data_IF_861043923802
#
_entry.id   IF_861043923802
#
_cell.length_a   1.000
_cell.length_b   1.000
_cell.length_c   1.000
_cell.angle_alpha   90.00
_cell.angle_beta   90.00
_cell.angle_gamma   90.00
#
_symmetry.space_group_name_H-M   'P 1'
#
loop_
_entity.id
_entity.type
_entity.pdbx_description
1 polymer ?
#
# COMPACT_ATOMS: atom_id res chain seq x y z
N UNK A 1 2.72 23.60 -24.40
CA UNK A 1 3.47 23.75 -23.49
C UNK A 1 3.64 22.00 -23.55
N UNK A 2 4.33 21.49 -23.31
CA UNK A 2 4.10 19.86 -22.77
C UNK A 2 3.84 19.78 -21.84
N UNK A 3 2.72 18.64 -21.87
CA UNK A 3 2.47 17.98 -20.01
C UNK A 3 3.21 17.77 -19.66
N UNK A 4 3.30 18.02 -17.93
CA UNK A 4 4.30 17.69 -17.13
C UNK A 4 4.10 16.09 -16.70
N UNK A 5 5.00 15.29 -16.39
CA UNK A 5 4.93 14.12 -16.07
C UNK A 5 4.73 14.10 -14.61
N UNK A 6 4.28 13.27 -14.30
CA UNK A 6 3.95 12.94 -13.27
C UNK A 6 5.46 12.55 -12.19
N UNK A 7 5.50 13.17 -11.10
CA UNK A 7 6.73 11.98 -10.16
C UNK A 7 5.94 11.89 -8.68
N UNK A 8 6.95 11.31 -8.20
CA UNK A 8 6.62 11.58 -6.41
C UNK A 8 6.56 12.81 -5.86
N UNK A 9 7.15 13.72 -5.87
CA UNK A 9 6.47 14.84 -5.54
C UNK A 9 5.01 15.51 -6.14
N UNK A 10 4.76 15.16 -7.00
CA UNK A 10 3.27 15.58 -7.33
C UNK A 10 2.42 14.24 -6.71
N UNK A 11 2.93 13.34 -6.65
CA UNK A 11 1.90 12.61 -5.63
C UNK A 11 2.03 12.97 -4.40
N UNK A 12 2.71 13.23 -3.78
CA UNK A 12 3.07 13.47 -2.28
C UNK A 12 2.69 14.76 -2.53
N UNK A 13 2.21 15.77 -3.01
CA UNK A 13 1.20 16.95 -2.79
C UNK A 13 0.08 16.90 -3.32
N UNK A 14 -0.74 15.55 -3.96
CA UNK A 14 -1.89 14.71 -4.03
C UNK A 14 -2.26 14.86 -2.73
N UNK A 15 -1.33 13.88 -1.81
CA UNK A 15 -1.35 13.34 -0.97
C UNK A 15 -1.63 14.30 0.89
N UNK A 16 -1.10 15.55 0.71
CA UNK A 16 -0.97 16.40 1.22
C UNK A 16 -2.25 17.48 1.15
N UNK A 17 -3.09 17.16 -0.17
CA UNK A 17 -3.95 18.03 -0.59
C UNK A 17 -4.79 18.00 0.80
N UNK A 18 -5.67 19.00 1.50
CA UNK A 18 -6.77 19.34 2.67
C UNK A 18 -7.83 18.30 2.57
N UNK A 19 -8.29 17.63 1.04
CA UNK A 19 -9.61 16.94 0.99
C UNK A 19 -9.22 15.49 1.25
N UNK A 20 -7.36 14.62 0.68
CA UNK A 20 -6.89 13.36 1.07
C UNK A 20 -6.50 13.45 1.74
N UNK A 21 -6.10 14.29 2.45
CA UNK A 21 -6.15 14.25 4.42
C UNK A 21 -7.64 14.33 4.88
N UNK A 22 -8.50 14.88 4.55
CA UNK A 22 -9.69 14.59 5.44
C UNK A 22 -10.50 13.11 5.07
N UNK A 23 -10.49 12.36 3.64
CA UNK A 23 -10.61 11.51 3.56
C UNK A 23 -9.88 10.29 3.98
N UNK A 24 -8.27 10.29 4.02
CA UNK A 24 -8.06 8.91 5.02
C UNK A 24 -7.89 9.22 6.03
N UNK A 25 -7.98 10.31 7.25
CA UNK A 25 -8.49 10.54 8.36
C UNK A 25 -9.59 10.04 8.57
N UNK A 26 -10.43 10.02 8.38
CA UNK A 26 -12.06 9.63 8.27
C UNK A 26 -12.42 8.00 8.40
N UNK A 27 -11.26 7.74 7.24
CA UNK A 27 -10.99 5.97 7.05
C UNK A 27 -10.50 5.48 8.07
N UNK A 28 -9.59 5.95 8.89
CA UNK A 28 -8.77 5.96 10.17
C UNK A 28 -9.42 5.83 11.19
N UNK A 29 -10.45 7.11 11.58
CA UNK A 29 -11.59 6.92 12.23
C UNK A 29 -12.43 5.83 12.46
N UNK A 30 -13.36 5.47 11.47
CA UNK A 30 -14.40 4.69 10.88
C UNK A 30 -14.36 3.40 10.77
N UNK A 31 -13.56 2.99 10.12
CA UNK A 31 -13.12 1.60 9.30
C UNK A 31 -12.30 0.69 9.75
N UNK A 32 -10.87 0.76 10.33
CA UNK A 32 -10.23 -0.03 11.04
C UNK A 32 -9.59 -1.09 10.49
N UNK A 33 -9.68 -2.22 10.37
CA UNK A 33 -9.03 -3.57 9.59
C UNK A 33 -10.48 -3.89 9.32
N UNK A 34 -10.43 -4.03 7.84
CA UNK A 34 -11.11 -4.63 6.58
C UNK A 34 -11.60 -6.51 7.03
N UNK A 35 -12.53 -6.80 6.76
CA UNK A 35 -12.81 -8.00 7.11
C UNK A 35 -11.96 -8.99 6.20
N UNK A 36 -11.16 -8.87 4.89
CA UNK A 36 -9.98 -9.55 3.95
C UNK A 36 -8.93 -9.24 4.86
N UNK A 37 -8.74 -8.10 5.38
CA UNK A 37 -7.12 -8.07 6.28
C UNK A 37 -7.60 -8.50 7.48
N UNK A 38 -8.71 -8.66 8.27
CA UNK A 38 -8.49 -9.56 9.46
C UNK A 38 -8.28 -11.27 9.21
N UNK A 39 -8.81 -11.73 7.93
CA UNK A 39 -8.51 -13.37 7.94
C UNK A 39 -7.21 -13.16 7.58
N UNK A 40 -6.46 -12.54 6.43
CA UNK A 40 -4.70 -12.88 5.69
C UNK A 40 -3.77 -12.63 7.04
N UNK A 41 -4.36 -11.55 7.87
CA UNK A 41 -3.57 -11.40 8.71
C UNK A 41 -3.26 -11.78 10.14
N UNK A 42 -4.82 -12.94 10.33
CA UNK A 42 -4.73 -13.86 11.60
C UNK A 42 -3.85 -14.72 11.18
N UNK A 43 -4.06 -15.24 9.43
CA UNK A 43 -3.71 -16.41 9.19
C UNK A 43 -1.94 -16.25 8.85
N UNK A 44 -1.70 -15.27 8.52
CA UNK A 44 -0.06 -15.09 8.33
C UNK A 44 0.76 -14.35 9.42
N UNK A 45 0.52 -13.93 10.37
CA UNK A 45 0.86 -12.63 11.33
C UNK A 45 0.90 -13.24 12.75
N UNK A 46 1.27 -14.82 12.81
CA UNK A 46 0.60 -15.15 13.87
C UNK A 46 1.23 -15.02 15.36
N UNK A 47 2.04 -14.67 15.58
CA UNK A 47 3.06 -14.14 16.74
C UNK A 47 2.52 -12.67 16.32
N UNK A 48 1.40 -12.35 17.70
CA UNK A 48 1.27 -10.81 17.94
C UNK A 48 2.79 -10.14 18.49
N UNK A 49 3.22 -10.90 19.41
CA UNK A 49 4.89 -9.88 19.94
C UNK A 49 5.84 -9.56 19.10
N UNK A 50 5.95 -10.17 17.73
CA UNK A 50 6.79 -9.74 16.72
C UNK A 50 6.84 -8.41 16.49
N UNK A 51 7.66 -7.59 15.75
CA UNK A 51 7.65 -6.38 15.43
C UNK A 51 7.30 -6.17 14.46
N UNK A 52 6.16 -5.65 13.90
CA UNK A 52 5.51 -5.10 12.30
C UNK A 52 5.97 -4.17 11.96
N UNK A 53 6.14 -4.03 10.56
CA UNK A 53 5.82 -2.50 9.61
C UNK A 53 4.86 -2.47 9.39
N UNK A 54 4.56 -1.21 8.87
CA UNK A 54 3.67 -0.94 7.99
C UNK A 54 4.24 0.41 6.83
N UNK A 55 4.31 0.24 5.91
CA UNK A 55 4.86 0.92 4.61
C UNK A 55 3.68 1.53 3.78
N UNK A 56 3.08 2.63 4.08
CA UNK A 56 2.48 3.31 3.88
C UNK A 56 1.29 3.68 4.31
N UNK A 57 0.94 3.81 5.71
CA UNK A 57 -0.04 3.98 6.84
C UNK A 57 -0.88 4.78 6.61
N UNK A 58 -0.80 6.24 5.80
CA UNK A 58 -1.41 7.29 5.55
C UNK A 58 -2.18 7.69 7.24
N UNK A 59 -3.65 8.01 7.24
CA UNK A 59 -3.83 8.39 8.83
C UNK A 59 -3.91 7.29 9.57
N UNK A 60 -2.96 6.06 9.48
CA UNK A 60 -2.94 4.86 10.51
C UNK A 60 -4.09 3.61 10.70
N UNK A 61 -5.09 3.95 9.66
CA UNK A 61 -6.55 2.69 9.55
C UNK A 61 -5.93 1.78 9.92
N UNK A 62 -5.23 1.13 9.45
CA UNK A 62 -4.53 -0.22 9.34
C UNK A 62 -3.80 -0.68 10.62
N UNK A 63 -2.58 0.17 10.99
CA UNK A 63 -1.72 -0.22 12.04
C UNK A 63 -2.58 0.55 13.36
N UNK A 64 -2.89 1.25 13.75
CA UNK A 64 -4.23 1.09 14.85
C UNK A 64 -5.21 0.43 14.83
N UNK A 65 -5.40 -0.65 13.34
CA UNK A 65 -6.64 -1.53 13.98
C UNK A 65 -5.69 -2.79 13.74
N UNK A 66 -4.56 -2.79 14.21
CA UNK A 66 -3.39 -4.01 14.76
C UNK A 66 -3.46 -4.14 15.47
N UNK A 67 -3.12 -2.69 16.36
CA UNK A 67 -3.12 -2.30 17.60
C UNK A 67 -4.35 -2.76 18.54
N UNK A 68 -5.62 -2.45 17.91
CA UNK A 68 -6.57 -2.76 18.51
C UNK A 68 -6.80 -4.44 18.15
N UNK A 69 -6.51 -5.16 17.46
CA UNK A 69 -6.48 -6.30 17.31
C UNK A 69 -5.18 -7.63 18.41
N UNK A 70 -4.77 -6.03 19.54
CA UNK A 70 -3.59 -6.94 20.11
C UNK A 70 -1.76 -6.69 19.53
N UNK A 71 -1.55 -6.48 18.59
CA UNK A 71 -0.29 -6.44 18.10
C UNK A 71 0.49 -4.99 18.62
N UNK A 72 1.17 -5.54 19.45
CA UNK A 72 1.53 -3.87 19.94
C UNK A 72 3.01 -3.71 19.88
N UNK A 73 3.50 -4.21 19.16
CA UNK A 73 5.50 -3.73 18.70
C UNK A 73 4.75 -3.13 17.12
N UNK A 74 4.36 -2.18 16.82
CA UNK A 74 4.18 -1.30 16.00
C UNK A 74 4.93 -0.36 15.35
N UNK A 75 5.37 -0.37 14.11
CA UNK A 75 6.30 0.87 13.28
C UNK A 75 5.88 1.19 12.29
N UNK A 76 5.32 2.67 11.91
CA UNK A 76 4.48 2.23 10.74
C UNK A 76 4.81 3.90 9.73
N UNK A 77 5.12 4.28 8.71
CA UNK A 77 5.57 5.16 8.13
C UNK A 77 4.38 5.57 7.05
N UNK A 78 4.66 6.58 6.55
CA UNK A 78 4.03 7.74 5.38
C UNK A 78 5.13 8.66 4.47
N UNK A 79 4.94 8.33 3.49
CA UNK A 79 5.79 9.55 2.74
C UNK A 79 4.77 11.30 2.86
N UNK A 80 3.70 11.30 2.91
CA UNK A 80 2.47 12.42 3.27
C UNK A 80 2.75 12.90 4.90
N UNK A 81 3.40 13.69 4.94
CA UNK A 81 3.64 14.48 6.40
C UNK A 81 2.27 14.79 7.18
N UNK A 82 1.29 15.17 6.41
CA UNK A 82 -0.11 15.43 7.19
C UNK A 82 -1.10 14.65 7.56
N UNK A 83 -1.15 13.36 7.24
CA UNK A 83 -1.36 12.14 6.67
C UNK A 83 -0.52 11.38 8.47
N UNK A 84 0.59 11.27 8.41
CA UNK A 84 1.77 11.10 9.51
C UNK A 84 1.09 11.90 11.08
N UNK A 85 0.76 13.23 11.21
CA UNK A 85 0.39 13.86 11.75
C UNK A 85 -1.08 13.75 12.50
N UNK A 86 -2.08 13.73 11.47
CA UNK A 86 -3.34 12.36 11.40
C UNK A 86 -2.95 11.39 12.72
N UNK A 87 -2.08 10.30 11.74
CA UNK A 87 -1.73 9.16 12.68
C UNK A 87 -1.62 9.57 13.61
N UNK A 88 -0.40 9.98 14.07
CA UNK A 88 -0.33 10.30 15.59
C UNK A 88 -1.39 11.10 16.53
N UNK A 89 -1.94 12.14 16.30
CA UNK A 89 -3.20 12.70 16.93
C UNK A 89 -4.08 10.97 17.60
N UNK A 90 -4.48 10.70 16.53
CA UNK A 90 -5.40 9.49 16.41
C UNK A 90 -4.68 8.44 17.37
N UNK A 91 -3.70 8.09 17.59
CA UNK A 91 -3.22 7.04 18.25
C UNK A 91 -3.03 7.38 19.80
N UNK A 92 -2.68 8.64 19.96
CA UNK A 92 -2.72 9.47 21.23
C UNK A 92 -4.57 9.44 21.62
N UNK A 93 -4.94 9.74 21.01
CA UNK A 93 -6.66 9.75 21.43
C UNK A 93 -6.94 8.36 21.64
N UNK A 94 -6.77 7.31 21.09
CA UNK A 94 -6.75 5.67 21.21
C UNK A 94 -6.29 5.06 22.42
N UNK A 95 -4.94 5.97 22.98
CA UNK A 95 -4.08 5.51 24.03
C UNK A 95 -3.05 4.14 23.39
N UNK A 96 -2.55 4.91 22.11
CA UNK A 96 -2.01 3.75 21.01
C UNK A 96 -0.10 4.34 21.07
N UNK A 97 0.02 4.84 22.19
CA UNK A 97 1.43 5.83 22.17
C UNK A 97 2.62 5.29 21.71
N UNK A 98 2.58 3.63 22.08
CA UNK A 98 3.86 2.68 21.96
C UNK A 98 4.09 2.98 20.29
N UNK A 99 3.06 2.56 19.21
CA UNK A 99 2.65 2.75 18.25
C UNK A 99 4.15 4.10 17.18
N UNK A 100 5.29 3.38 17.00
CA UNK A 100 5.89 4.42 15.82
C UNK A 100 5.88 5.09 14.93
N UNK A 101 5.40 5.99 14.62
CA UNK A 101 4.97 7.15 13.59
C UNK A 101 5.85 7.51 12.83
N UNK A 102 6.76 7.30 11.58
CA UNK A 102 7.65 8.15 10.68
C UNK A 102 7.27 8.88 9.66
N UNK A 103 7.80 9.84 9.00
CA UNK A 103 7.73 10.54 7.98
C UNK A 103 8.77 9.76 6.87
N UNK A 104 8.36 9.23 6.41
CA UNK A 104 9.60 8.05 5.48
C UNK A 104 8.79 7.80 4.24
N UNK A 105 9.82 8.05 3.37
CA UNK A 105 9.40 7.42 1.71
C UNK A 105 9.71 6.21 1.47
N UNK A 106 9.00 4.78 1.08
CA UNK A 106 9.47 3.32 0.96
C UNK A 106 10.57 3.55 -0.23
N UNK A 107 10.73 4.05 -1.13
CA UNK A 107 11.70 4.58 -1.89
C UNK A 107 13.11 4.66 -1.35
N UNK A 108 13.20 5.42 -0.05
CA UNK A 108 14.35 5.96 0.08
C UNK A 108 14.37 5.69 1.76
N UNK A 109 14.42 4.81 2.63
CA UNK A 109 14.18 4.56 4.17
C UNK A 109 15.28 5.06 4.39
N UNK A 110 14.91 5.54 5.74
CA UNK A 110 16.12 6.38 6.60
C UNK A 110 17.12 4.90 7.03
N UNK A 111 18.53 5.28 7.58
CA UNK A 111 19.24 4.61 7.52
C UNK A 111 18.78 3.75 9.36
N UNK A 112 18.49 3.95 10.33
CA UNK A 112 18.15 3.33 11.38
C UNK A 112 16.99 2.44 11.19
N UNK A 113 16.03 2.46 9.47
CA UNK A 113 15.29 1.57 9.41
C UNK A 113 15.77 0.45 8.69
N UNK A 114 16.75 1.19 7.76
CA UNK A 114 16.89 0.03 6.46
C UNK A 114 18.32 -1.15 7.33
N UNK A 115 18.73 -0.38 8.67
CA UNK A 115 20.33 -1.47 9.09
C UNK A 115 19.64 -1.64 10.64
N UNK A 116 18.65 -2.44 10.68
CA UNK A 116 17.87 -2.92 12.09
C UNK A 116 19.15 -3.92 12.20
N UNK A 117 19.62 -4.33 12.94
CA UNK A 117 20.54 -5.47 13.95
C UNK A 117 19.43 -6.34 13.75
N UNK A 118 20.00 -7.64 13.69
CA UNK A 118 19.44 -9.12 13.75
C UNK A 118 18.32 -9.30 14.66
N UNK A 119 18.63 -8.98 15.75
CA UNK A 119 17.50 -9.05 16.84
C UNK A 119 16.34 -7.63 16.78
N UNK A 120 16.21 -6.67 15.92
CA UNK A 120 15.46 -5.54 15.56
C UNK A 120 14.76 -6.11 14.36
N UNK A 121 14.94 -6.57 13.52
CA UNK A 121 14.48 -7.31 12.17
C UNK A 121 12.68 -7.32 12.18
N UNK A 122 11.95 -7.30 11.12
CA UNK A 122 10.42 -6.69 11.50
C UNK A 122 10.24 -8.34 11.00
N UNK A 123 9.31 -9.08 12.29
CA UNK A 123 8.52 -10.28 12.30
C UNK A 123 7.64 -10.56 10.60
N UNK A 124 7.49 -9.10 10.28
CA UNK A 124 6.29 -9.16 9.07
C UNK A 124 6.17 -7.93 9.08
N UNK A 125 5.75 -7.12 6.85
CA UNK A 125 5.31 -6.44 6.97
C UNK A 125 4.00 -6.01 5.79
N UNK A 126 3.02 -4.56 6.16
CA UNK A 126 2.29 -4.40 5.23
C UNK A 126 2.65 -3.18 4.13
N UNK A 127 1.55 -3.30 3.40
CA UNK A 127 1.95 -2.20 2.55
C UNK A 127 0.37 -2.33 2.05
N UNK A 128 -0.38 -1.64 2.77
CA UNK A 128 -2.43 -2.13 2.49
C UNK A 128 -2.54 -0.71 1.69
N UNK A 129 -4.17 -0.83 1.13
CA UNK A 129 -5.18 -0.21 0.53
C UNK A 129 -3.77 0.09 -0.98
N UNK A 130 -3.35 -0.61 -1.50
CA UNK A 130 -2.90 -0.29 -2.86
C UNK A 130 -1.97 0.90 -2.78
N UNK A 131 -1.09 1.03 -1.60
CA UNK A 131 -0.08 2.44 -1.41
C UNK A 131 1.19 1.42 -2.41
N UNK A 132 1.83 0.91 -2.53
CA UNK A 132 2.73 0.78 -3.14
C UNK A 132 2.11 0.99 -4.50
N UNK A 133 1.18 0.83 -5.33
CA UNK A 133 1.06 1.49 -6.61
C UNK A 133 0.75 2.73 -6.88
N UNK A 134 0.74 3.39 -5.71
CA UNK A 134 1.05 4.93 -5.66
C UNK A 134 2.03 5.76 -6.06
N UNK A 135 3.34 4.63 -6.14
CA UNK A 135 4.64 4.83 -6.38
C UNK A 135 4.87 4.68 -7.55
N UNK A 136 5.09 5.93 -8.85
CA UNK A 136 5.30 6.34 -9.99
C UNK A 136 6.69 5.42 -10.55
N UNK A 137 6.68 4.67 -11.44
CA UNK A 137 7.76 4.04 -12.19
C UNK A 137 8.09 2.48 -11.37
N UNK A 138 8.06 1.75 -12.25
CA UNK A 138 8.38 0.39 -11.57
C UNK A 138 9.35 0.09 -10.97
N UNK A 139 10.41 0.73 -11.40
CA UNK A 139 11.63 0.52 -10.75
C UNK A 139 11.62 0.96 -9.24
N UNK A 140 11.04 2.30 -8.91
CA UNK A 140 10.88 2.98 -7.17
C UNK A 140 10.06 1.66 -6.38
N UNK A 141 8.60 1.27 -7.22
CA UNK A 141 7.67 -0.18 -6.26
C UNK A 141 8.94 -1.19 -6.05
N UNK A 142 9.79 -1.42 -7.12
CA UNK A 142 10.78 -2.81 -7.03
C UNK A 142 11.86 -2.15 -5.64
N UNK A 143 12.12 -0.63 -5.98
CA UNK A 143 12.95 -0.02 -4.64
C UNK A 143 12.74 -0.29 -3.42
N UNK A 144 11.08 -0.10 -3.51
CA UNK A 144 10.55 -0.26 -2.09
C UNK A 144 10.20 -1.35 -1.66
N UNK A 145 10.15 -2.62 -2.22
CA UNK A 145 9.34 -4.37 -1.86
C UNK A 145 10.93 -4.62 -1.62
N UNK A 146 12.29 -3.90 -2.05
CA UNK A 146 13.94 -4.26 -1.58
C UNK A 146 14.12 -3.59 -0.52
N UNK A 147 13.78 -2.63 -0.18
CA UNK A 147 13.86 -2.00 1.55
C UNK A 147 12.89 -2.67 2.58
N UNK A 148 11.89 -3.36 2.00
CA UNK A 148 11.01 -3.87 3.14
C UNK A 148 11.80 -6.01 3.29
N UNK A 149 12.10 -6.05 1.89
CA UNK A 149 12.99 -7.16 2.25
C UNK A 149 13.95 -7.12 3.19
N UNK A 150 14.92 -6.10 2.99
CA UNK A 150 15.61 -6.01 3.62
C UNK A 150 15.75 -6.02 5.15
N UNK A 151 14.73 -5.11 5.32
CA UNK A 151 14.36 -4.64 7.23
C UNK A 151 13.24 -5.74 7.53
N UNK A 152 12.74 -7.30 7.11
CA UNK A 152 12.34 -7.94 7.34
C UNK A 152 13.22 -9.51 8.00
N UNK A 153 12.99 -9.99 8.94
CA UNK A 153 13.59 -11.27 9.35
C UNK A 153 13.41 -12.30 8.35
N UNK A 154 14.11 -13.60 7.85
CA UNK A 154 13.97 -14.63 7.14
C UNK A 154 12.37 -15.36 7.70
N UNK A 155 11.68 -15.42 6.63
CA UNK A 155 10.66 -15.91 6.40
C UNK A 155 9.40 -15.36 6.93
N UNK A 156 9.89 -13.97 7.20
CA UNK A 156 8.34 -13.12 7.51
C UNK A 156 8.01 -12.53 6.53
N UNK A 157 6.63 -12.89 6.79
CA UNK A 157 5.30 -12.30 5.95
C UNK A 157 4.91 -10.84 5.07
N UNK A 158 4.99 -10.90 3.69
CA UNK A 158 4.70 -9.52 3.34
C UNK A 158 3.16 -9.42 3.10
N UNK A 159 2.13 -8.82 3.09
CA UNK A 159 0.70 -8.24 3.00
C UNK A 159 0.80 -7.39 2.35
N UNK A 160 0.34 -7.11 0.99
CA UNK A 160 0.52 -6.36 0.51
C UNK A 160 -1.57 -6.25 -0.53
N UNK A 161 -1.62 -5.23 -1.23
CA UNK A 161 -2.85 -4.93 -1.79
C UNK A 161 -2.46 -4.39 -3.25
N UNK A 162 -3.25 -4.45 -4.31
CA UNK A 162 -2.99 -4.01 -5.71
C UNK A 162 -4.54 -3.94 -6.69
N UNK A 163 -4.84 -3.35 -6.86
CA UNK A 163 -5.65 -3.30 -8.20
C UNK A 163 -5.74 -4.23 -8.84
N UNK A 164 -6.26 -4.49 -9.69
CA UNK A 164 -6.17 -5.95 -10.81
C UNK A 164 -6.59 -5.36 -12.04
N UNK A 165 -6.07 -5.23 -13.34
CA UNK A 165 -6.21 -4.82 -15.08
C UNK A 165 -7.08 -6.09 -15.58
N UNK A 166 -6.66 -6.82 -14.73
CA UNK A 166 -7.66 -8.32 -15.08
C UNK A 166 -8.72 -8.78 -14.51
N UNK A 167 -9.29 -8.12 -13.61
CA UNK A 167 -10.23 -8.74 -12.48
C UNK A 167 -11.37 -9.31 -12.90
N UNK A 168 -12.06 -8.64 -13.81
CA UNK A 168 -13.08 -8.91 -14.69
C UNK A 168 -12.99 -8.90 -16.17
N UNK A 169 -14.04 -9.14 -16.83
CA UNK A 169 -13.92 -9.03 -18.44
C UNK A 169 -14.32 -7.62 -18.74
N UNK A 170 -14.88 -6.21 -17.93
CA UNK A 170 -15.28 -4.71 -18.43
C UNK A 170 -13.46 -4.42 -17.86
N UNK A 171 -13.07 -4.51 -17.39
CA UNK A 171 -11.75 -3.89 -17.12
C UNK A 171 -10.31 -4.56 -17.89
N UNK A 172 -10.33 -5.85 -18.48
CA UNK A 172 -9.62 -6.09 -19.34
C UNK A 172 -10.09 -5.50 -21.23
N UNK A 173 -11.37 -5.29 -21.35
CA UNK A 173 -11.63 -4.94 -22.11
C UNK A 173 -11.43 -3.17 -22.28
N UNK A 174 -11.60 -2.36 -21.25
CA UNK A 174 -11.05 -1.30 -21.46
C UNK A 174 -9.36 -1.20 -21.17
N UNK A 175 -8.64 -1.86 -21.15
CA UNK A 175 -6.84 -1.91 -20.89
C UNK A 175 -6.74 -2.41 -22.07
N UNK A 176 -7.35 -3.04 -22.89
CA UNK A 176 -7.21 -3.25 -24.31
C UNK A 176 -7.41 -2.15 -24.99
N UNK A 177 -8.63 -1.49 -24.77
CA UNK A 177 -8.57 -0.25 -25.79
C UNK A 177 -7.16 0.86 -25.27
N UNK A 178 -7.00 0.99 -24.00
CA UNK A 178 -5.58 1.87 -23.22
C UNK A 178 -4.45 1.32 -24.07
N UNK A 179 -4.32 -0.49 -24.50
CA UNK A 179 -3.28 -0.69 -25.01
C UNK A 179 -2.77 -0.29 -26.32
N UNK A 180 -4.27 0.09 -27.17
CA UNK A 180 -4.00 0.47 -27.98
C UNK A 180 -3.60 2.23 -28.85
N UNK A 181 -3.75 2.95 -27.21
CA UNK A 181 -3.52 4.16 -27.27
C UNK A 181 -2.37 4.53 -27.21
N UNK A 182 -1.68 3.74 -26.54
CA UNK A 182 0.04 3.50 -26.07
C UNK A 182 0.35 3.21 -27.33
N UNK A 183 -0.02 2.26 -27.54
CA UNK A 183 0.82 1.80 -29.39
C UNK A 183 0.88 3.08 -30.01
N UNK A 184 -0.20 3.77 -30.53
CA UNK A 184 -0.47 4.91 -30.90
C UNK A 184 0.20 5.99 -30.44
N UNK A 185 0.36 6.21 -29.35
CA UNK A 185 1.25 7.36 -28.73
C UNK A 185 0.24 8.17 -27.90
N UNK A 186 -1.12 8.18 -28.04
CA UNK A 186 -1.94 8.74 -27.58
C UNK A 186 -2.68 9.16 -26.21
N UNK A 187 -1.73 7.62 -25.67
CA UNK A 187 -2.19 7.87 -23.89
C UNK A 187 -1.62 9.32 -23.36
N UNK A 188 -2.63 9.61 -22.08
CA UNK A 188 -2.58 10.92 -21.47
C UNK A 188 -1.02 11.09 -21.21
N UNK A 189 -0.37 12.18 -22.04
CA UNK A 189 1.30 12.57 -21.85
C UNK A 189 1.66 12.64 -20.39
N UNK A 190 0.83 12.81 -19.68
CA UNK A 190 1.37 12.61 -17.85
C UNK A 190 1.78 11.28 -17.62
N UNK A 191 1.35 10.56 -17.75
CA UNK A 191 1.73 8.95 -17.53
C UNK A 191 3.00 8.58 -18.19
N UNK A 192 3.57 7.45 -17.27
CA UNK A 192 4.54 6.81 -17.29
C UNK A 192 5.40 5.55 -17.77
N UNK A 193 3.80 5.06 -17.70
CA UNK A 193 4.57 3.04 -18.06
C UNK A 193 2.70 3.18 -18.21
N UNK A 194 2.98 1.98 -18.92
CA UNK A 194 1.38 1.09 -19.45
C UNK A 194 0.76 0.52 -17.78
N UNK A 195 -0.53 0.95 -17.37
CA UNK A 195 -1.36 0.46 -15.96
C UNK A 195 -1.06 1.68 -15.32
N UNK A 196 -0.62 2.93 -15.89
CA UNK A 196 -0.73 4.32 -14.70
C UNK A 196 -2.03 4.74 -15.38
N UNK A 197 -2.58 5.01 -13.98
CA UNK A 197 -3.85 6.37 -14.41
C UNK A 197 -3.48 7.16 -13.47
N UNK A 198 -4.14 8.81 -13.81
CA UNK A 198 -3.67 10.06 -13.21
C UNK A 198 -5.30 10.67 -12.97
N UNK A 199 -6.11 10.60 -12.19
CA UNK A 199 -7.35 11.13 -12.09
C UNK A 199 -8.12 11.72 -11.44
N UNK A 200 -9.21 12.72 -10.88
CA UNK A 200 -9.89 13.22 -10.18
C UNK A 200 -10.82 12.34 -9.79
N UNK A 201 -10.83 11.71 -8.43
CA UNK A 201 -11.61 10.99 -7.32
C UNK A 201 -11.99 12.01 -6.72
N UNK A 202 -13.67 12.02 -6.03
CA UNK A 202 -14.85 12.58 -5.92
C UNK A 202 -14.63 12.24 -4.32
N UNK A 203 -14.13 13.75 -3.90
CA UNK A 203 -14.00 13.66 -2.12
C UNK A 203 -12.38 13.14 -1.66
N UNK A 204 -11.94 12.71 -2.83
CA UNK A 204 -9.91 12.35 -2.20
C UNK A 204 -9.14 13.39 -3.16
N UNK A 205 -9.53 14.05 -4.28
CA UNK A 205 -8.86 14.90 -5.23
C UNK A 205 -8.35 14.03 -6.22
N UNK A 206 -6.92 14.68 -6.86
CA UNK A 206 -6.36 14.15 -7.57
C UNK A 206 -5.27 12.57 -7.37
N UNK A 207 -5.71 11.34 -7.72
CA UNK A 207 -4.94 10.28 -7.53
C UNK A 207 -4.08 9.64 -8.65
N UNK A 208 -2.59 9.57 -8.22
CA UNK A 208 -1.97 8.50 -9.26
C UNK A 208 -2.20 7.10 -8.72
N UNK A 209 -2.35 5.81 -9.78
CA UNK A 209 -2.45 4.65 -9.00
C UNK A 209 -1.72 3.80 -10.48
N UNK A 210 -1.03 3.10 -10.22
CA UNK A 210 -0.51 2.34 -11.05
C UNK A 210 -1.30 0.62 -11.29
N UNK A 211 -2.17 0.42 -11.99
CA UNK A 211 -2.60 -1.06 -11.93
C UNK A 211 -2.19 -2.13 -12.78
N UNK A 212 -1.49 -2.67 -12.19
CA UNK A 212 -0.97 -3.94 -12.48
C UNK A 212 -1.80 -5.33 -13.10
N UNK A 213 -1.43 -6.04 -13.83
CA UNK A 213 -1.47 -7.54 -13.86
C UNK A 213 -0.50 -8.38 -13.33
N UNK A 214 -1.27 -9.64 -12.87
CA UNK A 214 -0.85 -10.06 -11.87
C UNK A 214 0.25 -11.36 -12.45
N UNK A 215 0.74 -11.09 -13.36
CA UNK A 215 2.63 -11.21 -13.91
C UNK A 215 3.35 -10.29 -13.13
N UNK A 216 2.94 -8.99 -13.73
CA UNK A 216 3.70 -8.29 -12.93
C UNK A 216 4.10 -7.94 -11.86
N UNK A 217 3.27 -8.48 -10.86
CA UNK A 217 3.58 -8.76 -9.31
C UNK A 217 4.35 -9.56 -9.28
N UNK A 218 3.93 -11.01 -9.95
CA UNK A 218 4.85 -11.98 -9.60
C UNK A 218 6.23 -11.82 -9.80
N UNK A 219 6.18 -11.27 -11.07
CA UNK A 219 7.49 -10.91 -11.77
C UNK A 219 8.79 -10.00 -10.45
N UNK A 220 7.71 -8.67 -9.99
CA UNK A 220 8.08 -8.01 -9.33
C UNK A 220 8.77 -8.35 -7.71
N UNK A 221 7.81 -9.45 -7.20
CA UNK A 221 8.54 -10.15 -6.03
C UNK A 221 9.68 -10.78 -6.08
N UNK A 222 9.64 -12.32 -7.88
CA UNK A 222 10.93 -12.67 -8.19
C UNK A 222 12.32 -11.58 -8.21
N UNK A 223 11.85 -10.55 -8.32
CA UNK A 223 12.87 -9.28 -8.97
C UNK A 223 13.53 -8.63 -7.71
N UNK A 224 12.72 -8.88 -6.54
CA UNK A 224 13.28 -8.36 -5.31
C UNK A 224 13.16 -9.24 -4.05
N UNK A 225 13.34 -10.34 -4.47
CA UNK A 225 13.54 -11.66 -3.46
C UNK A 225 12.26 -12.14 -2.50
N UNK A 226 11.02 -11.83 -2.63
CA UNK A 226 10.34 -12.22 -2.27
C UNK A 226 9.41 -13.64 -2.86
N UNK A 227 9.60 -14.49 -1.95
CA UNK A 227 8.28 -15.75 -2.51
C UNK A 227 7.18 -15.22 -2.62
N UNK A 228 6.14 -15.27 -3.89
CA UNK A 228 4.96 -15.72 -3.20
C UNK A 228 4.09 -16.85 -2.80
N UNK A 229 3.25 -16.99 -2.11
CA UNK A 229 2.32 -17.65 -1.39
C UNK A 229 0.95 -18.14 -1.79
N UNK A 230 0.67 -16.67 -1.48
CA UNK A 230 -1.10 -16.31 -1.98
C UNK A 230 -1.21 -14.94 -2.75
N UNK A 231 -2.34 -15.42 -3.42
CA UNK A 231 -3.08 -14.30 -3.72
C UNK A 231 -4.28 -14.36 -3.96
N UNK A 232 -5.41 -13.87 -3.68
CA UNK A 232 -7.01 -13.33 -4.27
C UNK A 232 -7.61 -12.05 -4.05
N UNK A 233 -8.95 -12.40 -4.81
CA UNK A 233 -9.67 -10.70 -4.96
C UNK A 233 -10.33 -10.96 -3.59
N UNK A 234 -10.29 -9.62 -2.77
CA UNK A 234 -10.68 -9.08 -1.84
C UNK A 234 -12.40 -9.83 -1.84
N UNK A 235 -12.71 -9.53 -2.10
CA UNK A 235 -14.68 -10.78 -2.47
C UNK A 235 -14.51 -12.11 -2.44
N UNK A 236 -13.38 -12.68 -2.56
CA UNK A 236 -13.53 -14.21 -2.52
C UNK A 236 -12.66 -14.56 -1.35
N UNK A 237 -11.97 -13.45 -0.37
CA UNK A 237 -11.39 -13.37 0.64
C UNK A 237 -12.68 -13.58 2.10
N UNK A 238 -13.18 -12.38 1.76
CA UNK A 238 -14.43 -12.48 2.87
C UNK A 238 -15.15 -11.26 2.23
N UNK A 239 -16.84 -11.80 2.89
CA UNK A 239 -17.33 -10.31 2.57
C UNK A 239 -17.40 -9.19 3.44
N UNK A 240 -17.32 -8.16 2.94
CA UNK A 240 -16.53 -7.02 3.63
C UNK A 240 -18.22 -6.20 3.61
N UNK A 241 -18.07 -5.26 4.95
CA UNK A 241 -18.92 -4.28 4.87
C UNK A 241 -19.68 -3.44 4.36
N UNK A 242 -20.52 -2.55 4.00
CA UNK A 242 -21.07 -2.04 2.72
C UNK A 242 -20.52 -0.49 2.72
N UNK A 243 -19.41 -0.31 4.28
CA UNK A 243 -19.26 1.43 4.09
C UNK A 243 -17.46 0.67 3.78
N UNK A 244 -17.08 -0.15 3.41
CA UNK A 244 -15.93 -0.83 3.33
C UNK A 244 -15.83 -1.18 1.31
N UNK A 245 -17.15 -1.05 0.99
CA UNK A 245 -17.05 -1.62 -0.16
C UNK A 245 -17.35 -0.13 -1.23
N UNK A 246 -18.13 1.02 -0.30
CA UNK A 246 -18.86 1.60 -0.94
C UNK A 246 -17.56 2.99 -0.31
N UNK A 247 -16.39 2.57 -0.02
CA UNK A 247 -14.86 3.26 0.22
C UNK A 247 -13.92 2.90 -0.73
N UNK A 248 -13.93 1.88 -1.34
CA UNK A 248 -13.09 1.10 -1.90
C UNK A 248 -13.66 -0.44 -2.82
N UNK A 249 -13.21 0.44 -4.47
CA UNK A 249 -12.92 -0.84 -5.28
C UNK A 249 -12.47 -1.74 -4.79
N UNK A 250 -12.77 -2.80 -5.45
CA UNK A 250 -12.44 -3.82 -5.49
C UNK A 250 -10.78 -4.39 -6.08
N UNK A 251 -10.13 -5.10 -4.72
CA UNK A 251 -8.50 -5.21 -4.71
C UNK A 251 -8.27 -6.40 -4.86
N UNK A 252 -6.74 -6.96 -5.43
CA UNK A 252 -6.16 -8.20 -5.10
C UNK A 252 -5.37 -8.00 -3.52
N UNK A 253 -5.64 -9.21 -2.89
CA UNK A 253 -4.38 -9.31 -1.73
C UNK A 253 -3.17 -10.21 -2.38
N UNK A 254 -2.10 -9.68 -1.61
CA UNK A 254 -0.99 -10.51 -2.07
C UNK A 254 -0.32 -11.19 -0.36
N UNK A 255 -0.08 -12.25 -0.71
CA UNK A 255 1.11 -12.95 0.70
C UNK A 255 2.49 -13.12 -0.03
N UNK A 256 3.62 -12.56 0.30
CA UNK A 256 4.70 -13.26 -0.07
C UNK A 256 5.83 -13.27 1.16
N UNK A 257 6.57 -14.69 1.16
CA UNK A 257 7.55 -14.33 1.93
C UNK A 257 9.23 -14.07 2.11
N UNK A 258 9.86 -13.80 2.96
CA UNK A 258 11.04 -13.20 2.68
C UNK A 258 12.28 -14.82 2.34
N UNK A 259 12.69 -14.88 1.62
CA UNK A 259 13.47 -16.15 1.24
C UNK A 259 14.50 -16.43 2.92
N UNK A 260 14.56 -17.65 3.25
CA UNK A 260 16.14 -18.37 4.07
C UNK A 260 17.04 -17.50 3.86
#
# INVERSE_FOLDING_TARGET
MAAKKITPATVRADFNDPVAVIHYARAAHFMGLWASERVLIGRYFTDRTAPLLEAGCGAGRATLGLWDAGYKNLTAFDFAAELIDQARSLATTRGATAIRFLHADATKLPPEVLHPSDDKRFGGALFLFNGLMQIPRRARRRAALRHLHRVCAPGAPLLITTHDRDQNQVERALWRLEALRWERGEQDPRLLEFGDRYFDEAGVGRTFMHLPDRAEILADFAATGWTHTFDALRKTIAPEARAVRDFSDECRFWVAHRGS
#
